data_IF_539632037403
#
_entry.id   IF_539632037403
#
_cell.length_a   1.000
_cell.length_b   1.000
_cell.length_c   1.000
_cell.angle_alpha   90.00
_cell.angle_beta   90.00
_cell.angle_gamma   90.00
#
_symmetry.space_group_name_H-M   'P 1'
#
loop_
_entity.id
_entity.type
_entity.pdbx_description
1 polymer ?
#
# COMPACT_ATOMS: atom_id res chain seq x y z
N UNK A 1 2.75 11.51 -1.94
CA UNK A 1 1.10 11.43 -2.87
C UNK A 1 0.95 12.97 -1.97
N UNK A 2 -0.01 13.06 -3.07
CA UNK A 2 -0.75 14.62 -2.62
C UNK A 2 -2.37 14.14 -2.89
N UNK A 3 -3.09 15.10 -2.49
CA UNK A 3 -4.44 14.29 -1.83
C UNK A 3 -5.23 14.09 -0.74
N UNK A 4 -6.63 13.45 -0.23
CA UNK A 4 -6.79 13.01 0.95
C UNK A 4 -6.60 11.39 1.24
N UNK A 5 -6.64 11.23 2.18
CA UNK A 5 -6.22 9.73 2.80
C UNK A 5 -7.35 9.57 3.36
N UNK A 6 -8.19 8.80 3.54
CA UNK A 6 -8.58 8.80 5.17
C UNK A 6 -8.93 6.62 5.37
N UNK A 7 -9.00 6.66 6.76
CA UNK A 7 -9.12 5.00 6.55
C UNK A 7 -9.09 4.63 8.60
N UNK A 8 -9.71 3.87 8.82
CA UNK A 8 -10.24 3.93 10.10
C UNK A 8 -9.11 1.96 10.63
N UNK A 9 -9.38 2.07 11.69
CA UNK A 9 -8.52 0.69 12.49
C UNK A 9 -10.10 0.14 13.89
N UNK A 10 -10.27 -1.27 13.53
CA UNK A 10 -11.33 -1.28 14.05
C UNK A 10 -11.15 -2.66 14.68
N UNK A 11 -11.93 -3.03 15.62
CA UNK A 11 -11.45 -4.16 16.73
C UNK A 11 -10.26 -4.38 16.92
N UNK A 12 -9.46 -3.33 17.41
CA UNK A 12 -8.31 -3.69 17.90
C UNK A 12 -8.12 -4.09 19.30
N UNK A 13 -7.21 -5.33 19.37
CA UNK A 13 -7.34 -6.33 19.98
C UNK A 13 -5.51 -6.17 20.71
N UNK A 14 -4.78 -6.24 21.93
CA UNK A 14 -4.12 -5.60 22.81
C UNK A 14 -3.42 -6.91 23.29
N UNK A 15 -2.25 -7.56 23.21
CA UNK A 15 -1.62 -7.98 24.29
C UNK A 15 -0.07 -7.77 24.61
N UNK A 16 0.04 -7.77 25.92
CA UNK A 16 1.55 -6.69 26.44
C UNK A 16 1.78 -5.61 25.24
N UNK A 17 0.79 -4.97 25.14
CA UNK A 17 1.12 -3.81 24.37
C UNK A 17 1.31 -4.41 22.54
N UNK A 18 1.01 -5.33 22.05
CA UNK A 18 1.15 -5.23 21.16
C UNK A 18 -0.25 -6.40 19.88
N UNK A 19 -0.67 -5.34 19.07
CA UNK A 19 -1.67 -5.82 18.34
C UNK A 19 -1.97 -7.32 18.00
N UNK A 20 -2.83 -8.18 18.34
CA UNK A 20 -2.84 -9.27 17.96
C UNK A 20 -4.20 -9.60 16.86
N UNK A 21 -5.20 -8.82 16.98
CA UNK A 21 -6.26 -8.71 16.28
C UNK A 21 -6.72 -6.81 15.59
N UNK A 22 -6.86 -6.94 14.25
CA UNK A 22 -7.24 -5.89 14.14
C UNK A 22 -8.18 -5.84 12.46
N UNK A 23 -9.07 -4.77 12.30
CA UNK A 23 -9.13 -4.46 11.00
C UNK A 23 -9.16 -3.34 10.51
N UNK A 24 -7.36 -2.72 9.69
CA UNK A 24 -7.56 -1.57 8.68
C UNK A 24 -7.71 -1.53 7.88
N UNK A 25 -8.21 -0.12 7.70
CA UNK A 25 -8.10 0.54 5.91
C UNK A 25 -7.56 1.66 6.11
N UNK A 26 -6.91 1.98 4.84
CA UNK A 26 -6.61 3.18 4.34
C UNK A 26 -6.96 3.56 2.78
N UNK A 27 -7.56 4.16 2.55
CA UNK A 27 -7.79 4.13 1.00
C UNK A 27 -7.93 6.27 0.83
N UNK A 28 -7.93 6.47 -0.95
CA UNK A 28 -8.16 7.82 -1.12
C UNK A 28 -9.67 8.46 -1.01
N UNK A 29 -9.52 9.72 -0.35
CA UNK A 29 -11.00 10.16 -0.81
C UNK A 29 -10.79 11.25 -1.90
N UNK A 30 -10.66 10.44 -3.33
CA UNK A 30 -10.60 10.62 -4.38
C UNK A 30 -9.19 10.75 -5.22
N UNK A 31 -9.02 11.39 -6.33
CA UNK A 31 -7.75 11.09 -7.30
C UNK A 31 -6.85 11.99 -6.80
N UNK A 32 -5.49 11.89 -7.36
CA UNK A 32 -4.18 13.43 -6.50
C UNK A 32 -2.71 12.44 -7.80
N UNK A 33 -1.77 13.17 -6.64
CA UNK A 33 -0.45 12.79 -7.49
C UNK A 33 0.36 11.57 -6.82
N UNK A 34 1.32 10.75 -7.22
CA UNK A 34 1.93 9.98 -6.97
C UNK A 34 3.25 10.30 -7.10
N UNK A 35 4.12 10.19 -6.92
CA UNK A 35 5.57 10.52 -6.94
C UNK A 35 6.29 9.19 -6.76
N UNK A 36 7.35 9.48 -8.17
CA UNK A 36 8.18 7.87 -8.64
C UNK A 36 8.66 7.33 -7.39
N UNK A 37 9.61 7.78 -6.46
CA UNK A 37 9.60 7.45 -4.51
C UNK A 37 8.75 7.10 -3.67
N UNK A 38 7.51 7.37 -4.04
CA UNK A 38 6.47 7.01 -3.32
C UNK A 38 6.09 5.50 -3.79
N UNK A 39 5.93 6.04 -5.47
CA UNK A 39 5.51 4.54 -6.00
C UNK A 39 6.64 3.13 -5.53
N UNK A 40 8.19 3.70 -5.83
CA UNK A 40 8.93 2.64 -5.33
C UNK A 40 9.05 2.27 -3.91
N UNK A 41 8.49 3.11 -2.94
CA UNK A 41 8.14 2.81 -1.27
C UNK A 41 7.35 1.78 -1.59
N UNK A 42 5.78 1.56 -2.05
CA UNK A 42 4.98 1.12 -1.67
C UNK A 42 5.54 -0.23 -2.61
N UNK A 43 6.27 -0.46 -3.73
CA UNK A 43 6.68 -1.78 -3.98
C UNK A 43 7.59 -2.33 -3.02
N UNK A 44 8.42 -1.86 -2.21
CA UNK A 44 9.45 -2.40 -0.88
C UNK A 44 8.40 -2.38 0.06
N UNK A 45 7.73 -2.11 0.59
CA UNK A 45 6.56 -2.28 1.38
C UNK A 45 6.15 -3.95 1.50
N UNK A 46 5.48 -4.03 0.03
CA UNK A 46 4.67 -5.36 0.24
C UNK A 46 5.78 -6.17 -0.50
N UNK A 47 7.09 -6.34 -0.41
CA UNK A 47 8.06 -7.05 -0.61
C UNK A 47 8.70 -7.55 -2.09
N UNK A 48 8.86 -6.19 -2.83
CA UNK A 48 9.58 -6.38 -3.99
C UNK A 48 9.37 -7.28 -5.11
N UNK A 49 8.89 -8.08 -5.16
CA UNK A 49 8.18 -9.31 -6.02
C UNK A 49 6.50 -9.12 -6.47
N UNK A 50 6.15 -9.14 -4.96
CA UNK A 50 4.74 -9.23 -4.34
C UNK A 50 3.77 -8.33 -5.23
N UNK A 51 4.22 -6.81 -5.23
CA UNK A 51 3.51 -5.77 -5.53
C UNK A 51 3.76 -4.96 -7.10
N UNK A 52 4.93 -5.79 -7.68
CA UNK A 52 5.29 -5.20 -9.09
C UNK A 52 5.11 -5.30 -10.17
N UNK A 53 3.34 -6.14 -10.10
CA UNK A 53 2.88 -6.28 -11.23
C UNK A 53 2.09 -4.88 -12.09
N UNK A 54 3.20 -4.37 -12.93
CA UNK A 54 2.76 -3.22 -14.24
C UNK A 54 3.54 -2.51 -14.45
N UNK A 55 4.66 -2.21 -14.15
CA UNK A 55 5.10 -1.21 -14.23
C UNK A 55 6.09 -1.16 -14.79
N UNK A 56 6.36 -0.67 -16.25
CA UNK A 56 7.58 -1.24 -16.93
C UNK A 56 8.71 -0.14 -16.55
N UNK A 57 9.96 -0.32 -16.37
CA UNK A 57 11.18 0.71 -15.76
C UNK A 57 11.57 1.58 -16.33
N UNK A 58 10.72 1.77 -17.45
CA UNK A 58 11.62 2.56 -18.92
C UNK A 58 10.57 4.22 -18.65
N UNK A 59 9.49 3.65 -17.91
CA UNK A 59 7.99 4.79 -17.76
C UNK A 59 8.92 5.99 -16.19
N UNK A 60 9.30 4.59 -15.57
CA UNK A 60 9.44 5.49 -13.98
C UNK A 60 10.40 6.48 -14.31
N UNK A 61 11.75 6.02 -14.78
CA UNK A 61 13.11 7.24 -15.49
C UNK A 61 12.70 8.46 -16.29
N UNK A 62 11.65 8.68 -17.26
CA UNK A 62 10.91 9.41 -17.72
C UNK A 62 10.10 10.67 -16.87
N UNK A 63 8.98 9.98 -15.78
CA UNK A 63 8.05 10.91 -15.29
C UNK A 63 8.34 11.22 -14.18
N UNK A 64 8.27 12.34 -13.31
CA UNK A 64 8.56 12.87 -11.85
C UNK A 64 7.40 12.58 -10.63
N UNK A 65 6.57 12.75 -11.64
CA UNK A 65 4.49 11.91 -10.79
C UNK A 65 4.03 11.49 -12.24
N UNK A 66 2.72 10.90 -11.22
CA UNK A 66 2.02 9.83 -11.67
C UNK A 66 0.48 10.55 -11.24
N UNK A 67 -0.44 10.42 -12.07
CA UNK A 67 -1.91 10.88 -11.92
C UNK A 67 -2.45 9.46 -10.86
N UNK A 68 -3.16 9.06 -9.90
CA UNK A 68 -3.54 8.57 -9.67
C UNK A 68 -5.83 8.29 -9.53
N UNK A 69 -6.68 7.62 -9.42
CA UNK A 69 -7.51 7.81 -9.26
C UNK A 69 -8.43 7.48 -7.71
N UNK A 70 -7.36 6.38 -7.45
CA UNK A 70 -7.48 5.62 -6.47
C UNK A 70 -6.65 5.30 -5.23
N UNK A 71 -6.39 5.02 -4.86
CA UNK A 71 -5.45 4.17 -3.64
C UNK A 71 -6.15 3.47 -2.54
N UNK A 72 -5.73 2.24 -2.13
CA UNK A 72 -6.37 0.96 -1.45
C UNK A 72 -5.64 0.28 -1.03
N UNK A 73 -5.26 0.03 0.62
CA UNK A 73 -4.86 -0.73 1.12
C UNK A 73 -5.73 -1.12 2.49
N UNK A 74 -5.68 -2.76 2.71
CA UNK A 74 -6.16 -3.11 3.75
C UNK A 74 -5.83 -4.61 4.31
N UNK A 75 -5.69 -4.23 5.77
CA UNK A 75 -4.90 -5.28 6.38
C UNK A 75 -5.86 -6.24 7.51
N UNK A 76 -6.42 -7.46 7.78
CA UNK A 76 -6.75 -8.15 8.22
C UNK A 76 -5.90 -8.98 9.26
N UNK A 77 -5.73 -8.54 11.11
CA UNK A 77 -4.68 -9.13 11.42
C UNK A 77 -5.52 -10.38 12.21
N UNK A 78 -4.85 -11.31 12.18
CA UNK A 78 -5.74 -12.50 12.82
C UNK A 78 -4.15 -13.58 13.04
N UNK A 79 -3.86 -14.08 13.97
CA UNK A 79 -3.45 -15.13 14.36
C UNK A 79 -1.99 -14.72 14.16
N UNK A 80 -1.08 -13.50 14.31
CA UNK A 80 -0.12 -12.73 13.77
C UNK A 80 0.08 -12.63 12.34
N UNK A 81 -0.88 -13.43 11.55
CA UNK A 81 -0.99 -13.23 9.56
C UNK A 81 -2.10 -11.88 9.76
N UNK A 82 -1.28 -10.51 9.02
CA UNK A 82 -2.27 -10.01 7.89
C UNK A 82 -2.41 -10.39 6.71
N UNK A 83 -3.84 -10.51 6.54
CA UNK A 83 -4.17 -10.29 5.18
C UNK A 83 -4.91 -9.37 4.81
N UNK A 84 -4.03 -9.74 3.38
CA UNK A 84 -4.09 -8.09 2.76
C UNK A 84 -4.91 -8.17 1.85
N UNK A 85 -5.27 -6.60 1.58
CA UNK A 85 -6.27 -6.68 0.65
C UNK A 85 -6.17 -5.00 -0.56
N UNK A 86 -6.92 -4.57 -1.07
CA UNK A 86 -7.03 -3.34 -1.34
C UNK A 86 -8.28 -2.71 -2.14
N UNK A 87 -7.92 -1.74 -3.16
CA UNK A 87 -9.17 -1.13 -3.80
C UNK A 87 -10.57 -1.88 -4.50
N UNK A 88 -9.66 -3.16 -5.11
CA UNK A 88 -10.71 -4.18 -5.38
C UNK A 88 -9.56 -5.37 -5.68
N UNK A 89 -10.17 -6.83 -6.27
CA UNK A 89 -9.28 -8.23 -6.48
C UNK A 89 -9.14 -7.75 -7.80
N UNK A 90 -7.45 -8.51 -8.23
CA UNK A 90 -6.97 -8.41 -9.33
C UNK A 90 -7.18 -8.98 -10.18
N UNK A 91 -7.54 -9.06 -11.65
CA UNK A 91 -7.52 -10.18 -12.61
C UNK A 91 -5.95 -10.66 -12.45
N UNK A 92 -6.30 -12.08 -12.16
CA UNK A 92 -5.24 -13.03 -12.34
C UNK A 92 -4.49 -13.49 -10.92
N UNK A 93 -5.07 -12.93 -9.87
CA UNK A 93 -5.25 -13.05 -8.55
C UNK A 93 -5.00 -11.80 -7.60
N UNK A 94 -4.80 -11.85 -6.35
CA UNK A 94 -3.80 -10.82 -5.42
C UNK A 94 -5.10 -9.36 -5.35
N UNK A 95 -4.42 -8.35 -5.35
CA UNK A 95 -5.54 -7.03 -5.26
C UNK A 95 -5.00 -5.69 -5.78
N UNK A 96 -5.83 -4.49 -6.14
CA UNK A 96 -5.75 -3.76 -6.81
C UNK A 96 -5.04 -2.44 -5.69
N UNK A 97 -3.69 -2.17 -5.96
CA UNK A 97 -3.30 -1.04 -4.65
C UNK A 97 -3.71 0.32 -5.07
N UNK A 98 -3.04 0.58 -6.32
CA UNK A 98 -2.93 2.10 -7.28
C UNK A 98 -4.07 1.52 -8.21
N UNK A 99 -4.88 2.41 -8.84
CA UNK A 99 -5.67 2.86 -9.66
C UNK A 99 -5.43 4.07 -10.27
N UNK A 100 -4.44 3.93 -11.04
CA UNK A 100 -3.58 5.07 -12.27
C UNK A 100 -4.88 6.28 -12.83
N UNK A 101 -4.63 7.19 -13.21
CA UNK A 101 -5.69 8.31 -13.84
C UNK A 101 -4.64 9.01 -14.81
N UNK A 102 -5.19 9.15 -16.11
CA UNK A 102 -4.63 10.09 -17.23
C UNK A 102 -3.02 8.76 -17.87
N UNK A 103 -2.39 9.33 -18.38
CA UNK A 103 -1.03 9.28 -18.83
C UNK A 103 0.24 9.91 -18.38
N UNK A 104 1.33 9.56 -17.74
CA UNK A 104 1.59 8.01 -17.77
C UNK A 104 0.25 6.85 -17.33
N UNK A 105 -0.21 5.89 -17.40
CA UNK A 105 -0.82 5.33 -16.63
C UNK A 105 -0.12 4.02 -15.67
N UNK A 106 -0.54 4.25 -14.23
CA UNK A 106 0.18 2.99 -13.13
C UNK A 106 -1.00 2.57 -12.63
N UNK A 107 -0.30 1.08 -12.58
CA UNK A 107 -1.14 0.07 -12.01
C UNK A 107 -0.38 -0.66 -10.82
N UNK A 108 -0.72 -1.12 -9.35
CA UNK A 108 -0.02 -1.55 -8.70
C UNK A 108 -0.95 -2.92 -7.97
N UNK A 109 -0.52 -4.14 -8.57
CA UNK A 109 -1.22 -5.16 -7.99
C UNK A 109 -0.12 -5.46 -6.75
N UNK A 110 -0.97 -5.85 -5.63
CA UNK A 110 -0.69 -7.21 -4.67
C UNK A 110 -0.89 -8.35 -5.12
N UNK A 111 0.06 -9.34 -4.78
CA UNK A 111 -0.69 -10.93 -4.92
C UNK A 111 -0.27 -11.75 -3.86
N UNK A 112 0.73 -10.99 -2.83
CA UNK A 112 0.85 -11.76 -1.44
C UNK A 112 -0.30 -11.40 -0.62
N UNK A 113 -1.72 -11.97 -0.13
CA UNK A 113 -2.61 -11.87 0.47
C UNK A 113 -2.56 -11.93 2.04
N UNK A 114 -1.36 -12.96 2.23
CA UNK A 114 -1.25 -13.28 3.57
C UNK A 114 0.44 -13.04 4.08
N UNK A 115 0.60 -12.18 4.34
CA UNK A 115 2.16 -11.43 5.35
C UNK A 115 2.20 -11.56 6.84
N UNK A 116 3.20 -11.94 7.39
CA UNK A 116 3.53 -12.16 8.85
C UNK A 116 3.58 -10.54 9.32
N UNK A 117 3.33 -10.52 10.26
CA UNK A 117 2.62 -8.86 10.96
C UNK A 117 3.89 -8.68 11.18
N UNK A 118 4.55 -9.48 11.82
CA UNK A 118 6.38 -8.77 11.78
C UNK A 118 6.99 -8.48 10.96
N UNK A 119 6.94 -9.17 10.02
CA UNK A 119 7.57 -8.99 8.55
C UNK A 119 7.20 -7.78 7.96
N UNK A 120 5.98 -7.77 7.77
CA UNK A 120 5.06 -6.25 7.03
C UNK A 120 5.36 -4.68 8.52
N UNK A 121 5.57 -4.93 9.53
CA UNK A 121 5.71 -4.13 10.60
C UNK A 121 7.54 -3.32 9.71
N UNK A 122 8.69 -4.69 10.03
CA UNK A 122 9.69 -4.16 9.71
C UNK A 122 10.32 -3.77 8.25
N UNK A 123 9.46 -3.90 7.47
CA UNK A 123 9.17 -3.56 6.30
C UNK A 123 8.99 -2.29 6.23
N UNK A 124 7.57 -1.91 6.43
CA UNK A 124 7.28 -0.97 7.02
C UNK A 124 8.25 0.72 8.14
N UNK A 125 9.09 -0.68 8.92
CA UNK A 125 9.91 0.74 9.44
C UNK A 125 11.00 1.05 8.63
N UNK A 126 11.52 0.26 7.71
CA UNK A 126 12.66 0.53 6.81
C UNK A 126 12.12 1.44 5.89
N UNK A 127 11.28 1.24 5.32
CA UNK A 127 9.98 2.37 4.27
C UNK A 127 10.33 3.80 5.07
N UNK A 128 9.77 3.73 6.47
CA UNK A 128 9.31 5.04 7.10
C UNK A 128 11.44 5.72 7.84
N UNK A 129 12.20 4.56 8.13
CA UNK A 129 12.83 5.72 8.44
C UNK A 129 13.75 6.38 8.23
N UNK A 130 13.57 6.42 6.81
CA UNK A 130 14.10 7.99 5.93
C UNK A 130 12.93 9.13 6.15
N UNK A 131 11.66 9.19 6.71
CA UNK A 131 10.90 9.67 6.00
C UNK A 131 9.42 9.57 7.25
N UNK A 132 9.49 10.21 8.39
CA UNK A 132 8.35 10.15 9.27
C UNK A 132 7.11 11.18 8.91
N UNK A 133 5.98 10.48 8.76
CA UNK A 133 4.48 11.35 8.19
C UNK A 133 4.72 12.38 8.88
N UNK A 134 4.31 14.08 8.39
CA UNK A 134 4.33 15.53 8.93
C UNK A 134 2.50 14.95 9.38
N UNK A 135 2.32 14.29 10.76
CA UNK A 135 0.75 15.02 11.14
C UNK A 135 0.41 16.25 11.52
N UNK A 136 -0.58 16.94 10.99
CA UNK A 136 -0.64 18.49 10.70
C UNK A 136 -2.27 18.22 11.00
#
# INVERSE_FOLDING_TARGET
>A
ITGKLDGNVQGLRLVAWHPVAFKAELHTAGGGRISQRAVKNLTSVGGGGGLAGGIQGAVLSLFSTFGYKHIGLSCTLANDVCTMGGIKPANGGGYSIVEGDGLPYIHIIGHQTQVDWSTLLSRLQAATTGQGPVIR
#
